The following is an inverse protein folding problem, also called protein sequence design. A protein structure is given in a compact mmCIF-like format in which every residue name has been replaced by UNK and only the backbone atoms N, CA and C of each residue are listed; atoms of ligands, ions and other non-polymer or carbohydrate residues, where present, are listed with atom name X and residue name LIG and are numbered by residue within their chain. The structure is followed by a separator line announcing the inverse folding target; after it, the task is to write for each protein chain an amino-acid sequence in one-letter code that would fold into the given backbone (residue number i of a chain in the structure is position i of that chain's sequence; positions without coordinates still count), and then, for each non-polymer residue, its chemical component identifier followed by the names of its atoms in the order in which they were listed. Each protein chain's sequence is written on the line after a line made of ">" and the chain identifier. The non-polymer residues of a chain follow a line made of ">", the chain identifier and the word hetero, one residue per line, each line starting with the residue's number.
data_IF_195890509693
#
_entry.id   IF_195890509693
#
_cell.length_a   1.000
_cell.length_b   1.000
_cell.length_c   1.000
_cell.angle_alpha   90.00
_cell.angle_beta   90.00
_cell.angle_gamma   90.00
#
_symmetry.space_group_name_H-M   'P 1'
#
loop_
_entity.id
_entity.type
_entity.pdbx_description
1 polymer ?
#
# COMPACT_ATOMS: atom_id res chain seq x y z
N UNK A 1 28.05 -3.73 16.08
CA UNK A 1 28.12 -3.89 14.70
C UNK A 1 27.04 -4.47 14.38
N UNK A 2 25.69 -3.50 13.47
CA UNK A 2 24.63 -4.07 13.25
C UNK A 2 25.20 -4.86 11.76
N UNK A 3 25.22 -6.24 11.37
CA UNK A 3 25.13 -6.76 10.66
C UNK A 3 24.00 -6.47 9.09
N UNK A 4 24.87 -6.09 7.78
CA UNK A 4 23.76 -5.82 6.86
C UNK A 4 22.54 -7.18 6.99
N UNK A 5 22.38 -7.38 7.39
CA UNK A 5 21.37 -8.81 7.91
C UNK A 5 20.32 -7.98 8.97
N UNK A 6 21.00 -7.63 9.99
CA UNK A 6 20.12 -7.35 10.99
C UNK A 6 19.19 -5.94 10.70
N UNK A 7 20.00 -4.92 9.96
CA UNK A 7 19.49 -3.78 9.43
C UNK A 7 18.10 -4.50 8.29
N UNK A 8 18.33 -5.09 7.66
CA UNK A 8 17.21 -5.55 6.36
C UNK A 8 16.26 -6.42 7.46
N UNK A 9 16.39 -7.37 8.50
CA UNK A 9 15.52 -8.00 9.03
C UNK A 9 14.61 -7.02 9.97
N UNK A 10 15.23 -6.11 10.65
CA UNK A 10 14.55 -4.67 11.19
C UNK A 10 13.31 -4.14 10.42
N UNK A 11 14.12 -3.55 9.15
CA UNK A 11 13.15 -3.37 8.06
C UNK A 11 11.89 -3.65 8.03
N UNK A 12 12.24 -4.78 7.50
CA UNK A 12 10.87 -6.08 7.64
C UNK A 12 10.19 -6.06 8.07
N UNK A 13 10.23 -6.06 9.32
CA UNK A 13 9.38 -6.60 10.82
C UNK A 13 9.06 -5.11 11.07
N UNK A 14 9.69 -4.21 10.72
CA UNK A 14 8.70 -2.71 10.89
C UNK A 14 7.48 -2.47 9.62
N UNK A 15 8.39 -3.19 8.47
CA UNK A 15 7.26 -2.62 7.02
C UNK A 15 6.08 -3.72 7.38
N UNK A 16 5.97 -5.08 7.58
CA UNK A 16 4.79 -5.88 8.36
C UNK A 16 4.15 -5.38 9.11
N UNK A 17 4.68 -4.62 10.26
CA UNK A 17 3.88 -4.23 11.45
C UNK A 17 2.71 -2.88 11.22
N UNK A 18 3.15 -2.22 10.33
CA UNK A 18 2.47 -1.02 9.59
C UNK A 18 1.13 -1.21 9.43
N UNK A 19 0.61 -0.58 9.55
CA UNK A 19 -0.84 -0.21 9.16
C UNK A 19 -1.17 -0.21 7.52
N UNK A 20 -2.10 -0.18 7.20
CA UNK A 20 -2.33 -0.03 5.53
C UNK A 20 -2.59 1.32 4.86
N UNK A 21 -2.49 2.34 5.97
CA UNK A 21 -3.10 3.24 5.14
C UNK A 21 -1.48 4.33 4.52
N UNK A 22 -1.65 5.06 3.11
CA UNK A 22 -0.76 5.77 2.89
C UNK A 22 0.18 6.70 3.58
N UNK A 23 0.09 7.04 4.77
CA UNK A 23 0.42 8.02 5.57
C UNK A 23 1.18 7.10 6.09
N UNK A 24 0.93 5.90 7.19
CA UNK A 24 1.92 5.17 7.63
C UNK A 24 2.69 5.04 6.66
N UNK A 25 2.72 4.09 5.39
CA UNK A 25 3.70 4.26 4.80
C UNK A 25 4.77 4.72 4.24
N UNK A 26 4.15 6.36 4.23
CA UNK A 26 5.05 7.34 3.77
C UNK A 26 5.84 7.66 5.00
N UNK A 27 5.42 7.34 6.34
CA UNK A 27 5.94 7.45 7.14
C UNK A 27 7.12 6.50 7.88
N UNK A 28 6.72 5.18 7.55
CA UNK A 28 7.65 4.44 7.87
C UNK A 28 8.88 4.55 6.58
N UNK A 29 8.51 5.19 5.22
CA UNK A 29 9.40 5.31 4.46
C UNK A 29 10.47 6.56 4.80
N UNK A 30 10.50 7.13 5.25
CA UNK A 30 11.16 7.75 5.96
C UNK A 30 11.89 7.61 6.97
N UNK A 31 11.15 7.51 8.21
CA UNK A 31 12.19 6.53 9.28
C UNK A 31 13.06 5.96 8.58
N UNK A 32 12.78 4.91 7.92
CA UNK A 32 13.44 3.67 7.52
C UNK A 32 14.59 4.49 6.50
N UNK A 33 14.99 5.13 5.83
CA UNK A 33 15.67 5.85 5.26
C UNK A 33 17.07 6.63 5.80
N UNK A 34 15.63 7.56 7.20
CA UNK A 34 16.88 8.13 8.12
C UNK A 34 17.60 7.12 8.74
N UNK A 35 17.47 5.78 9.19
CA UNK A 35 17.92 4.75 10.01
C UNK A 35 18.68 4.40 9.23
N UNK A 36 18.86 4.02 7.62
CA UNK A 36 19.87 3.94 6.93
C UNK A 36 21.16 5.02 6.87
N UNK A 37 20.43 6.14 6.56
CA UNK A 37 21.69 7.25 6.59
C UNK A 37 22.84 7.09 7.97
N UNK A 38 22.07 6.81 9.29
CA UNK A 38 22.79 6.36 10.48
C UNK A 38 23.69 5.88 10.82
N UNK A 39 23.27 4.40 10.26
CA UNK A 39 24.11 3.23 9.69
C UNK A 39 25.19 3.50 8.58
N UNK A 40 24.53 4.21 7.83
CA UNK A 40 25.80 4.75 6.74
C UNK A 40 26.89 5.13 7.25
N UNK A 41 26.56 5.99 8.21
CA UNK A 41 27.38 7.05 8.46
C UNK A 41 28.43 6.43 9.53
N UNK A 42 28.21 5.22 9.77
CA UNK A 42 29.22 4.30 10.89
C UNK A 42 29.84 3.16 10.12
N UNK A 43 29.59 3.00 8.42
CA UNK A 43 30.21 1.74 8.07
C UNK A 43 30.97 2.03 6.82
N UNK A 44 30.68 3.65 6.43
CA UNK A 44 31.19 4.20 5.06
C UNK A 44 30.91 3.15 4.02
N UNK A 45 30.31 2.22 3.96
CA UNK A 45 30.07 1.31 3.06
C UNK A 45 28.82 2.15 1.71
N UNK A 46 29.07 2.64 1.04
CA UNK A 46 28.37 2.87 0.18
C UNK A 46 26.99 1.69 -0.62
N UNK A 47 27.34 0.57 -0.68
CA UNK A 47 27.06 -0.56 -1.46
C UNK A 47 25.41 -0.80 -0.49
N UNK A 48 25.77 -0.97 0.91
CA UNK A 48 24.56 -1.06 1.72
C UNK A 48 23.20 0.50 1.82
N UNK A 49 23.57 1.42 1.24
CA UNK A 49 23.20 2.66 1.07
C UNK A 49 21.95 2.13 0.09
N UNK A 50 23.00 1.78 -0.96
CA UNK A 50 21.96 1.64 -2.45
C UNK A 50 21.05 0.44 -2.30
N UNK A 51 21.34 -0.83 -1.78
CA UNK A 51 20.43 -1.83 -1.80
C UNK A 51 19.62 -1.28 -0.45
N UNK A 52 19.88 -1.01 0.70
CA UNK A 52 18.88 -0.48 1.24
C UNK A 52 17.59 0.69 1.51
N UNK A 53 18.54 1.26 0.22
CA UNK A 53 17.45 2.45 -0.73
C UNK A 53 16.68 1.81 -1.39
N UNK A 54 17.12 0.33 -2.37
CA UNK A 54 15.98 -0.47 -2.90
C UNK A 54 15.24 -0.89 -2.57
N UNK A 55 15.99 -1.65 -1.33
CA UNK A 55 14.62 -1.83 -0.82
C UNK A 55 13.42 -1.97 0.09
N UNK A 56 13.75 -0.46 0.44
CA UNK A 56 12.51 0.67 0.82
C UNK A 56 11.66 1.19 -0.15
N UNK A 57 12.45 0.92 -1.12
CA UNK A 57 11.89 2.10 -2.39
C UNK A 57 10.40 0.69 -2.77
N UNK A 58 11.36 -0.09 -2.97
CA UNK A 58 9.89 -1.25 -3.15
C UNK A 58 9.36 -1.67 -2.50
N UNK A 59 9.15 -1.76 -1.54
CA UNK A 59 8.61 -2.06 0.07
C UNK A 59 7.18 -0.90 -0.08
N UNK A 60 7.83 0.10 -0.18
CA UNK A 60 6.98 1.30 -0.27
C UNK A 60 5.89 1.52 -1.11
N UNK A 61 5.92 1.16 -2.59
CA UNK A 61 5.42 0.68 -3.87
C UNK A 61 4.51 -0.67 -3.99
N UNK A 62 4.86 -1.64 -3.64
CA UNK A 62 3.64 -2.52 -2.83
C UNK A 62 2.66 -2.30 -2.55
N UNK A 63 2.72 -1.24 -1.06
CA UNK A 63 1.98 -1.03 -0.43
C UNK A 63 1.01 0.20 -0.61
N UNK A 64 1.38 1.01 -1.89
CA UNK A 64 1.08 1.95 -2.48
C UNK A 64 0.28 1.19 -3.80
N UNK A 65 0.47 0.08 -4.12
CA UNK A 65 -0.51 -0.73 -5.07
C UNK A 65 -1.86 -1.72 -4.27
N UNK A 66 -1.70 -1.69 -3.38
CA UNK A 66 -1.90 -2.93 -2.56
C UNK A 66 -3.10 -1.86 -1.85
N UNK A 67 -2.85 -0.63 -1.62
CA UNK A 67 -4.12 0.20 -0.77
C UNK A 67 -4.72 0.79 -2.15
N UNK A 68 -4.50 0.75 -3.55
CA UNK A 68 -5.35 1.42 -4.54
C UNK A 68 -6.21 0.18 -5.12
N UNK A 69 -5.55 -0.94 -5.07
CA UNK A 69 -6.74 -2.38 -5.42
C UNK A 69 -7.70 -2.59 -4.37
N UNK A 70 -7.72 -2.17 -2.86
CA UNK A 70 -7.97 -2.17 -1.93
C UNK A 70 -9.30 -0.85 -2.08
N UNK A 71 -8.41 0.06 -2.87
CA UNK A 71 -9.69 1.19 -2.96
C UNK A 71 -10.47 1.14 -4.15
N UNK A 72 -10.04 0.45 -4.95
CA UNK A 72 -10.73 -0.32 -5.99
C UNK A 72 -12.27 -0.81 -5.79
N UNK A 73 -11.63 -2.07 -5.18
CA UNK A 73 -12.64 -2.95 -4.39
C UNK A 73 -13.93 -2.24 -3.54
N UNK A 74 -13.04 -1.36 -2.75
CA UNK A 74 -14.29 -0.56 -1.68
C UNK A 74 -14.95 0.52 -2.70
N UNK A 75 -14.81 1.06 -3.52
CA UNK A 75 -15.52 1.95 -5.08
C UNK A 75 -16.19 1.26 -5.24
N UNK A 76 -15.59 0.47 -6.05
CA UNK A 76 -16.86 -0.65 -6.96
C UNK A 76 -18.27 -1.27 -6.33
N UNK A 77 -18.87 -1.10 -5.45
CA UNK A 77 -19.90 -1.35 -4.90
C UNK A 77 -20.84 -0.61 -3.13
N UNK A 78 -21.45 -0.08 -3.35
CA UNK A 78 -22.65 0.05 -2.14
C UNK A 78 -23.15 -0.84 -2.54
N UNK A 79 -23.11 -2.24 -1.89
CA UNK A 79 -23.88 -3.19 -1.75
C UNK A 79 -25.35 -2.94 -0.76
N UNK A 80 -25.30 -2.07 0.06
CA UNK A 80 -26.79 -1.41 0.32
C UNK A 80 -27.93 -0.46 -0.28
N UNK A 81 -27.84 -0.69 -1.23
CA UNK A 81 -29.01 0.55 -2.31
C UNK A 81 -29.86 -0.59 -2.94
N UNK A 82 -30.89 -0.86 -2.40
CA UNK A 82 -32.13 -1.77 -2.48
C UNK A 82 -32.15 -1.39 -4.40
N UNK A 83 -31.90 -2.88 -5.06
CA UNK A 83 -31.90 -3.23 -6.66
C UNK A 83 -33.50 -2.94 -6.63
N UNK A 84 -34.56 -2.70 -5.99
CA UNK A 84 -35.60 -2.35 -6.41
C UNK A 84 -36.44 -1.07 -7.24
N UNK A 85 -35.25 -0.76 -7.31
CA UNK A 85 -35.40 0.95 -8.03
C UNK A 85 -35.33 0.44 -9.21
N UNK A 86 -34.08 -0.13 -9.54
CA UNK A 86 -33.52 -0.37 -10.87
C UNK A 86 -34.50 -1.51 -11.47
N UNK A 87 -34.69 -2.61 -11.03
CA UNK A 87 -35.83 -3.73 -11.59
C UNK A 87 -37.09 -3.15 -11.53
N UNK A 88 -37.54 -2.07 -10.85
CA UNK A 88 -38.75 -0.92 -11.33
C UNK A 88 -38.62 -0.19 -12.61
N UNK A 89 -37.38 0.16 -12.64
CA UNK A 89 -37.35 0.99 -13.94
C UNK A 89 -37.28 0.12 -15.22
N UNK A 90 -36.33 -0.72 -15.22
CA UNK A 90 -36.03 -1.90 -16.13
C UNK A 90 -37.44 -2.44 -16.97
N UNK A 91 -38.27 -3.23 -15.40
CA UNK A 91 -39.61 -3.32 -15.70
C UNK A 91 -40.77 -2.03 -16.47
N UNK A 92 -40.56 -1.11 -16.31
CA UNK A 92 -41.30 0.02 -16.84
C UNK A 92 -40.87 0.20 -18.39
N UNK A 93 -39.50 0.15 -18.54
CA UNK A 93 -38.96 0.47 -19.62
C UNK A 93 -39.23 -0.59 -20.50
N UNK A 94 -38.99 -2.20 -20.37
CA UNK A 94 -39.63 -3.17 -20.74
C UNK A 94 -41.17 -3.50 -21.15
N UNK A 95 -42.13 -2.53 -20.21
CA UNK A 95 -43.02 -2.83 -20.66
C UNK A 95 -43.63 -1.77 -22.20
N UNK A 96 -43.00 -0.18 -22.04
CA UNK A 96 -43.03 0.31 -22.86
C UNK A 96 -42.45 -0.24 -24.46
N UNK A 97 -41.67 -0.43 -24.07
CA UNK A 97 -41.04 -0.63 -25.32
C UNK A 97 -41.28 -2.01 -26.30
N UNK A 98 -42.61 -3.50 -25.63
CA UNK A 98 -43.43 -4.70 -25.65
C UNK A 98 -44.88 -4.79 -25.97
N UNK A 99 -45.49 -2.76 -25.57
CA UNK A 99 -46.41 -3.08 -25.96
C UNK A 99 -47.21 -2.08 -27.01
#
# INVERSE_FOLDING_TARGET
>A
MIIETDFITEILEDFVCIGKSFKENELWKSTSIIKLMQISHEMENQEIIEDGLKIILNLSELKKCGELLDSYEKDSFPINKPIETEKKELKSILKLEFT
#
